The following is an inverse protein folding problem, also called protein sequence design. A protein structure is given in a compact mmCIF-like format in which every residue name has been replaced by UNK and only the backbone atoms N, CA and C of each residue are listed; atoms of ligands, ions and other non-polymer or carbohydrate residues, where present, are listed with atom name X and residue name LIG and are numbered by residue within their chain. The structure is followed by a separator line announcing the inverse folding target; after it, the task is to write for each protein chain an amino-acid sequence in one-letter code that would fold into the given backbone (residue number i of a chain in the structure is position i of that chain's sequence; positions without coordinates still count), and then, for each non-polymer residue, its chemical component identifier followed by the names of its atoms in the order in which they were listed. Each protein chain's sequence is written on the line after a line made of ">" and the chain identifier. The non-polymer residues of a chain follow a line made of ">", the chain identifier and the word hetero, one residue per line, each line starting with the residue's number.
data_IF_945235947975
#
_entry.id   IF_945235947975
#
_cell.length_a   1.000
_cell.length_b   1.000
_cell.length_c   1.000
_cell.angle_alpha   90.00
_cell.angle_beta   90.00
_cell.angle_gamma   90.00
#
_symmetry.space_group_name_H-M   'P 1'
#
loop_
_entity.id
_entity.type
_entity.pdbx_description
1 polymer ?
#
# COMPACT_ATOMS: atom_id res chain seq x y z
N UNK A 1 22.61 -30.72 9.06
CA UNK A 1 22.10 -29.90 10.06
C UNK A 1 23.28 -29.27 10.52
N UNK A 2 23.58 -28.11 9.98
CA UNK A 2 24.47 -26.81 10.39
C UNK A 2 24.49 -26.80 11.90
N UNK A 3 25.39 -26.39 12.70
CA UNK A 3 25.54 -26.28 13.82
C UNK A 3 25.55 -24.58 13.84
N UNK A 4 24.57 -23.97 15.12
CA UNK A 4 24.90 -22.36 15.35
C UNK A 4 23.62 -21.23 15.01
N UNK A 5 22.67 -22.03 15.08
CA UNK A 5 21.33 -21.10 14.60
C UNK A 5 20.92 -20.66 16.85
N UNK A 6 21.57 -19.54 17.10
CA UNK A 6 21.32 -19.06 18.45
C UNK A 6 20.01 -18.41 17.76
N UNK A 7 19.20 -18.61 18.81
CA UNK A 7 17.61 -17.78 18.66
C UNK A 7 17.82 -16.59 18.10
N UNK A 8 17.29 -16.38 16.99
CA UNK A 8 17.03 -15.01 16.28
C UNK A 8 16.46 -13.87 17.14
N UNK A 9 17.33 -13.60 17.72
CA UNK A 9 16.65 -11.88 18.26
C UNK A 9 15.95 -11.07 17.10
N UNK A 10 14.93 -10.66 17.58
CA UNK A 10 14.24 -9.54 16.48
C UNK A 10 14.65 -8.40 15.84
N UNK A 11 15.10 -8.68 14.17
CA UNK A 11 15.84 -7.50 13.52
C UNK A 11 15.49 -6.11 14.13
N UNK A 12 15.98 -5.39 13.88
CA UNK A 12 15.35 -3.46 14.38
C UNK A 12 13.88 -3.26 13.19
N UNK A 13 13.11 -2.95 14.15
CA UNK A 13 12.12 -2.36 13.67
C UNK A 13 12.10 -1.52 12.59
N UNK A 14 10.73 -1.06 11.55
CA UNK A 14 10.91 0.13 11.05
C UNK A 14 11.36 0.90 11.47
N UNK A 15 10.92 1.95 12.66
CA UNK A 15 11.45 2.77 13.62
C UNK A 15 12.59 3.21 13.80
N UNK A 16 13.29 2.13 14.12
CA UNK A 16 14.75 2.17 14.79
C UNK A 16 15.66 2.04 13.32
N UNK A 17 14.96 1.49 11.98
CA UNK A 17 15.68 1.51 10.62
C UNK A 17 15.83 3.17 10.20
N UNK A 18 14.26 3.67 10.28
CA UNK A 18 14.36 5.09 10.06
C UNK A 18 15.06 6.30 10.52
N UNK A 19 14.72 5.61 12.04
CA UNK A 19 16.11 6.14 12.74
C UNK A 19 17.17 6.36 12.29
N UNK A 20 18.01 5.41 12.14
CA UNK A 20 19.30 5.02 11.83
C UNK A 20 19.86 5.89 10.34
N UNK A 21 18.31 5.30 9.50
CA UNK A 21 18.56 6.25 8.27
C UNK A 21 18.67 7.68 8.29
N UNK A 22 18.06 8.51 9.19
CA UNK A 22 17.91 9.74 9.62
C UNK A 22 19.22 9.96 10.08
N UNK A 23 19.98 9.33 10.63
CA UNK A 23 21.32 9.70 11.41
C UNK A 23 22.36 9.46 10.68
N UNK A 24 22.08 9.19 9.27
CA UNK A 24 23.58 8.94 8.60
C UNK A 24 23.66 7.52 8.11
N UNK A 25 23.28 6.59 8.71
CA UNK A 25 23.58 5.67 8.93
C UNK A 25 23.36 4.64 7.02
N UNK A 26 23.92 4.54 6.20
CA UNK A 26 24.24 4.36 4.95
C UNK A 26 23.50 2.66 5.02
N UNK A 27 23.55 1.42 5.42
CA UNK A 27 23.33 0.33 5.77
C UNK A 27 21.62 0.24 5.70
N UNK A 28 21.26 1.35 6.47
CA UNK A 28 19.71 1.36 6.96
C UNK A 28 18.85 2.07 5.49
N UNK A 29 19.65 3.01 4.98
CA UNK A 29 19.31 4.23 4.02
C UNK A 29 19.20 3.22 2.72
N UNK A 30 19.95 1.90 2.81
CA UNK A 30 20.32 1.12 1.59
C UNK A 30 19.04 0.29 1.61
N UNK A 31 18.24 -0.05 2.79
CA UNK A 31 17.38 -1.13 3.61
C UNK A 31 16.13 -0.08 2.77
N UNK A 32 16.20 0.68 3.21
CA UNK A 32 14.50 1.82 2.68
C UNK A 32 14.47 2.28 1.43
N UNK A 33 15.48 2.19 1.01
CA UNK A 33 15.74 2.86 -0.35
C UNK A 33 15.37 0.86 -1.46
N UNK A 34 15.60 0.12 -1.01
CA UNK A 34 15.63 -0.85 -1.79
C UNK A 34 14.20 -1.84 -1.93
N UNK A 35 14.07 -1.61 -0.29
CA UNK A 35 12.48 -1.73 -0.50
C UNK A 35 11.62 -1.12 -0.99
N UNK A 36 11.74 0.54 -0.86
CA UNK A 36 10.95 1.13 -1.77
C UNK A 36 10.94 0.55 -3.39
N UNK A 37 12.05 0.62 -4.16
CA UNK A 37 12.51 0.08 -5.39
C UNK A 37 11.85 -0.98 -5.54
N UNK A 38 11.92 -2.41 -5.14
CA UNK A 38 11.28 -3.66 -4.78
C UNK A 38 9.90 -3.11 -5.17
N UNK A 39 9.29 -2.89 -3.88
CA UNK A 39 7.70 -2.53 -4.15
C UNK A 39 7.50 -1.47 -5.24
N UNK A 40 8.01 -0.78 -5.67
CA UNK A 40 7.61 0.33 -6.97
C UNK A 40 7.54 -0.73 -8.06
N UNK A 41 8.65 -1.50 -8.20
CA UNK A 41 8.71 -2.86 -9.57
C UNK A 41 7.14 -3.42 -9.20
N UNK A 42 7.08 -4.18 -7.80
CA UNK A 42 5.84 -5.30 -7.75
C UNK A 42 4.53 -4.48 -8.43
N UNK A 43 4.75 -2.76 -7.56
CA UNK A 43 3.25 -2.70 -8.10
C UNK A 43 2.98 -2.06 -9.53
N UNK A 44 3.76 -2.51 -10.62
CA UNK A 44 3.76 -1.68 -11.65
C UNK A 44 3.29 -2.40 -12.45
N UNK A 45 3.05 -4.15 -11.88
CA UNK A 45 1.86 -5.14 -12.92
C UNK A 45 0.67 -4.42 -12.31
N UNK A 46 0.36 -3.90 -11.06
CA UNK A 46 -0.81 -4.02 -10.44
C UNK A 46 -1.45 -2.76 -11.36
N UNK A 47 -0.46 -1.52 -11.30
CA UNK A 47 -1.20 -0.44 -12.29
C UNK A 47 -0.96 -0.79 -13.84
N UNK A 48 -0.64 -1.44 -14.12
CA UNK A 48 -0.73 -1.56 -15.37
C UNK A 48 -2.11 -2.73 -15.33
N UNK A 49 -2.22 -3.79 -14.56
CA UNK A 49 -3.96 -4.17 -14.53
C UNK A 49 -5.08 -3.76 -14.46
N UNK A 50 -5.22 -2.80 -13.45
CA UNK A 50 -6.47 -1.91 -12.66
C UNK A 50 -6.78 -0.52 -13.51
N UNK A 51 -5.43 0.15 -13.88
CA UNK A 51 -5.32 1.23 -14.56
C UNK A 51 -5.81 2.20 -13.30
N UNK A 52 -5.61 2.53 -12.23
CA UNK A 52 -6.11 3.60 -11.27
C UNK A 52 -5.39 4.56 -11.27
N UNK A 53 -6.19 5.40 -11.07
CA UNK A 53 -6.32 7.17 -11.59
C UNK A 53 -5.11 7.49 -10.00
N UNK A 54 -5.22 7.03 -9.44
CA UNK A 54 -3.99 7.21 -8.17
C UNK A 54 -3.80 5.66 -7.16
N UNK A 55 -2.33 5.61 -7.00
CA UNK A 55 -1.86 5.24 -5.75
C UNK A 55 -1.48 6.04 -4.62
N UNK A 56 -2.36 5.29 -3.48
CA UNK A 56 -1.63 5.89 -2.19
C UNK A 56 -1.07 4.56 -1.08
N UNK A 57 0.16 5.29 -1.21
CA UNK A 57 0.73 4.90 0.03
C UNK A 57 0.39 5.19 1.47
N UNK A 58 0.08 4.27 1.97
CA UNK A 58 -0.14 4.38 3.90
C UNK A 58 0.55 3.16 4.47
N UNK A 59 0.22 3.16 6.00
CA UNK A 59 1.22 2.46 6.56
C UNK A 59 2.42 3.34 7.58
N UNK A 60 3.28 2.65 8.13
CA UNK A 60 4.47 3.44 8.77
C UNK A 60 5.78 3.58 8.08
N UNK A 61 5.84 3.11 6.54
CA UNK A 61 6.76 3.68 5.67
C UNK A 61 6.13 5.02 4.76
N UNK A 62 4.59 5.23 4.93
CA UNK A 62 4.29 6.63 4.01
C UNK A 62 4.93 8.00 4.99
N UNK A 63 5.33 7.46 6.70
CA UNK A 63 6.05 8.07 7.31
C UNK A 63 7.42 8.44 7.08
N UNK A 64 7.73 7.60 6.07
CA UNK A 64 9.36 7.89 5.50
C UNK A 64 9.58 9.08 4.81
N UNK A 65 8.53 9.62 4.26
CA UNK A 65 7.93 10.52 3.37
C UNK A 65 8.86 10.23 1.69
N UNK A 66 9.81 11.36 1.20
CA UNK A 66 9.87 11.35 0.35
C UNK A 66 11.31 10.20 -0.31
N UNK A 67 12.28 9.72 1.23
CA UNK A 67 13.13 9.19 0.59
C UNK A 67 12.96 7.67 0.63
N UNK A 68 11.09 7.48 0.79
CA UNK A 68 10.72 6.02 0.78
C UNK A 68 9.76 6.46 -1.07
N UNK A 69 8.98 7.61 -0.91
CA UNK A 69 8.23 7.63 -2.34
C UNK A 69 8.61 8.04 -3.22
N UNK A 70 9.70 8.72 -3.39
CA UNK A 70 10.70 8.97 -4.78
C UNK A 70 11.42 7.57 -5.18
N UNK A 71 12.08 6.80 -4.64
CA UNK A 71 12.37 5.81 -5.32
C UNK A 71 11.59 4.52 -5.51
N UNK A 72 10.85 4.52 -5.11
CA UNK A 72 8.99 3.96 -5.40
C UNK A 72 8.54 4.33 -6.49
N UNK A 73 8.08 5.38 -6.38
CA UNK A 73 7.51 6.22 -7.85
C UNK A 73 8.32 5.98 -8.86
N UNK A 74 9.83 6.34 -8.93
CA UNK A 74 11.18 6.04 -9.92
C UNK A 74 11.13 4.52 -10.73
N UNK A 75 10.75 3.70 -9.28
CA UNK A 75 11.59 1.95 -10.24
C UNK A 75 9.97 1.90 -10.60
N UNK A 76 8.57 2.29 -9.96
CA UNK A 76 7.25 2.17 -10.27
C UNK A 76 7.34 2.65 -12.23
N UNK A 77 7.73 3.80 -12.31
CA UNK A 77 7.88 4.48 -13.67
C UNK A 77 8.63 3.44 -14.97
N UNK A 78 9.15 3.18 -14.10
CA UNK A 78 10.57 2.12 -14.86
C UNK A 78 9.74 1.31 -15.81
N UNK A 79 8.73 0.44 -14.89
CA UNK A 79 8.13 -0.88 -15.64
C UNK A 79 6.91 -0.62 -15.48
N UNK A 80 5.82 0.51 -15.54
CA UNK A 80 4.83 0.83 -16.31
C UNK A 80 4.51 0.74 -17.55
N UNK A 81 3.65 0.97 -18.13
CA UNK A 81 3.29 1.17 -19.61
C UNK A 81 3.30 2.73 -19.94
N UNK A 82 3.83 3.30 -20.91
CA UNK A 82 3.26 4.48 -21.27
C UNK A 82 3.07 5.20 -20.86
N UNK A 83 1.69 5.02 -20.91
CA UNK A 83 0.18 6.04 -20.51
C UNK A 83 0.15 6.10 -19.35
N UNK A 84 0.65 5.11 -18.39
CA UNK A 84 0.42 5.07 -17.30
C UNK A 84 1.48 5.59 -15.94
N UNK A 85 2.80 6.32 -16.73
CA UNK A 85 4.18 6.75 -16.17
C UNK A 85 3.40 7.71 -15.23
N UNK A 86 2.59 8.80 -15.73
CA UNK A 86 2.17 9.93 -14.69
C UNK A 86 1.17 9.85 -13.92
N UNK A 87 1.06 8.08 -13.45
CA UNK A 87 0.31 7.78 -12.12
C UNK A 87 0.40 8.65 -10.91
N UNK A 88 -0.28 9.45 -10.62
CA UNK A 88 0.03 9.95 -9.35
C UNK A 88 0.32 9.42 -7.92
N UNK A 89 1.47 9.53 -7.41
CA UNK A 89 1.29 8.54 -6.07
C UNK A 89 1.85 9.69 -4.85
N UNK A 90 0.74 8.81 -4.15
CA UNK A 90 0.77 9.82 -2.97
C UNK A 90 0.86 9.00 -1.40
N UNK A 91 1.37 10.07 -0.20
CA UNK A 91 1.14 9.61 0.58
C UNK A 91 -0.29 9.59 1.39
N UNK A 92 -0.20 8.61 2.09
CA UNK A 92 -2.00 8.52 3.12
C UNK A 92 -2.28 9.53 3.73
N UNK A 93 -2.79 10.45 3.83
CA UNK A 93 -2.99 12.09 4.50
C UNK A 93 -3.61 11.71 5.77
N UNK A 94 -4.37 10.56 5.56
CA UNK A 94 -5.10 10.27 7.12
C UNK A 94 -4.17 9.18 7.89
N UNK A 95 -3.50 8.73 7.93
CA UNK A 95 -2.70 8.26 8.81
C UNK A 95 -3.06 7.50 9.57
N UNK A 96 -2.99 7.05 10.89
CA UNK A 96 -3.97 6.28 12.08
C UNK A 96 -5.24 6.30 12.02
N UNK A 97 -5.86 7.62 11.45
CA UNK A 97 -7.09 7.76 11.45
C UNK A 97 -7.89 7.12 10.60
N UNK A 98 -7.17 6.29 9.19
CA UNK A 98 -7.73 6.14 7.79
C UNK A 98 -8.90 5.28 8.04
N UNK A 99 -8.59 4.11 9.44
CA UNK A 99 -9.45 3.01 9.57
C UNK A 99 -10.75 3.76 10.53
N UNK A 100 -10.22 4.63 11.13
CA UNK A 100 -11.54 5.55 12.02
C UNK A 100 -12.35 5.98 11.01
N UNK A 101 -12.58 6.70 10.04
CA UNK A 101 -12.85 7.98 8.78
C UNK A 101 -13.58 6.81 8.31
N UNK A 102 -12.96 5.47 7.77
CA UNK A 102 -13.85 4.40 6.85
C UNK A 102 -14.72 3.76 7.59
N UNK A 103 -14.87 3.31 9.01
CA UNK A 103 -15.67 3.17 9.56
C UNK A 103 -16.60 4.19 9.83
N UNK A 104 -16.61 5.44 9.67
CA UNK A 104 -17.89 6.23 10.03
C UNK A 104 -18.35 6.62 8.59
N UNK A 105 -17.64 6.17 7.30
CA UNK A 105 -18.19 6.47 5.91
C UNK A 105 -18.79 5.06 5.66
N UNK A 106 -19.21 4.29 6.40
CA UNK A 106 -19.38 2.82 5.58
C UNK A 106 -20.83 3.02 5.82
N UNK A 107 -21.35 2.76 4.21
CA UNK A 107 -22.70 2.39 4.00
C UNK A 107 -23.40 1.12 5.26
N UNK A 108 -24.37 1.69 5.53
CA UNK A 108 -26.12 0.99 6.58
C UNK A 108 -26.29 -0.40 5.68
N UNK A 109 -26.21 -0.70 4.61
CA UNK A 109 -26.07 -1.80 3.30
C UNK A 109 -24.99 -3.03 4.16
N UNK A 110 -24.01 -2.41 4.31
CA UNK A 110 -22.67 -2.89 4.69
C UNK A 110 -22.45 -3.21 5.99
N UNK A 111 -23.42 -2.61 6.47
CA UNK A 111 -23.27 -2.89 8.24
C UNK A 111 -24.05 -4.29 8.86
N UNK A 112 -25.04 -4.38 8.24
CA UNK A 112 -26.40 -5.44 8.70
C UNK A 112 -25.87 -6.85 8.13
N UNK A 113 -25.42 -7.65 9.25
CA UNK A 113 -25.39 -9.18 8.91
C UNK A 113 -26.04 -9.68 7.67
N UNK A 114 -25.25 -10.27 6.88
CA UNK A 114 -26.37 -11.22 5.66
C UNK A 114 -27.10 -11.75 6.75
N UNK A 115 -28.52 -11.70 6.80
CA UNK A 115 -29.43 -12.60 7.36
C UNK A 115 -29.73 -14.14 6.49
N UNK A 116 -29.15 -15.42 6.66
CA UNK A 116 -28.86 -16.47 6.19
C UNK A 116 -30.07 -17.08 6.09
N UNK A 117 -30.79 -16.11 6.33
CA UNK A 117 -32.37 -16.90 6.43
C UNK A 117 -33.30 -15.84 5.42
N UNK A 118 -33.41 -14.58 4.37
CA UNK A 118 -33.32 -13.88 3.79
C UNK A 118 -33.64 -15.22 2.57
N UNK A 119 -34.67 -15.01 1.84
CA UNK A 119 -34.75 -15.92 0.70
C UNK A 119 -34.29 -15.08 0.02
N UNK A 120 -33.28 -15.04 -1.63
CA UNK A 120 -33.10 -14.14 -2.51
C UNK A 120 -34.72 -13.95 -2.84
N UNK A 121 -35.18 -12.96 -2.89
CA UNK A 121 -36.00 -11.98 -3.39
C UNK A 121 -35.64 -11.89 -5.13
N UNK A 122 -37.02 -12.00 -6.11
CA UNK A 122 -36.28 -12.15 -7.66
C UNK A 122 -36.19 -10.70 -8.05
N UNK A 123 -35.35 -10.46 -8.12
CA UNK A 123 -34.45 -9.29 -9.12
C UNK A 123 -33.20 -8.89 -9.01
N UNK A 124 -32.08 -9.57 -9.74
CA UNK A 124 -31.25 -9.49 -9.87
C UNK A 124 -32.15 -8.68 -11.49
N UNK A 125 -31.01 -7.84 -11.40
CA UNK A 125 -30.52 -6.22 -12.61
C UNK A 125 -30.88 -4.96 -12.05
N UNK A 126 -29.91 -4.53 -11.21
CA UNK A 126 -29.67 -2.93 -11.74
C UNK A 126 -28.27 -3.02 -11.84
N UNK A 127 -27.25 -2.72 -13.26
CA UNK A 127 -27.20 -1.71 -13.91
C UNK A 127 -27.07 -1.74 -15.27
N UNK A 128 -28.01 -1.79 -16.10
CA UNK A 128 -27.48 -1.06 -17.44
C UNK A 128 -27.50 0.28 -17.35
N UNK A 129 -26.04 0.66 -17.91
CA UNK A 129 -26.20 2.21 -17.82
C UNK A 129 -26.61 2.62 -19.34
N UNK A 130 -27.56 3.15 -19.42
CA UNK A 130 -27.52 4.19 -20.81
C UNK A 130 -27.33 5.73 -20.78
N UNK A 131 -25.87 6.00 -21.23
CA UNK A 131 -25.39 7.37 -22.23
C UNK A 131 -24.51 7.05 -22.94
#
# INVERSE_FOLDING_TARGET
>A
AAPGADPEEPGPDLREITRRAQAGDAEAATVITNAAVVLGRTLAGLVCALDPAVLVVGGGVAGIGPRFIDPLTTALRAEVLAPLREIPVLAAALGLDAPLVGAALLPEDLTTPDDPTTPDGPNGLHHASAA
#
